data_IF_301251114984
#
_entry.id   IF_301251114984
#
_cell.length_a   1.000
_cell.length_b   1.000
_cell.length_c   1.000
_cell.angle_alpha   90.00
_cell.angle_beta   90.00
_cell.angle_gamma   90.00
#
_symmetry.space_group_name_H-M   'P 1'
#
loop_
_entity.id
_entity.type
_entity.pdbx_description
1 polymer ?
#
# COMPACT_ATOMS: atom_id res chain seq x y z
N UNK A 1 13.13 5.52 61.88
CA UNK A 1 14.04 5.69 60.43
C UNK A 1 13.21 4.69 59.30
N UNK A 2 12.30 3.65 59.36
CA UNK A 2 11.54 3.59 58.40
C UNK A 2 10.82 3.81 57.55
N UNK A 3 9.68 4.51 58.20
CA UNK A 3 8.78 5.17 57.16
C UNK A 3 9.11 6.14 56.55
N UNK A 4 10.41 6.71 56.51
CA UNK A 4 11.01 7.21 55.62
C UNK A 4 11.64 7.16 54.32
N UNK A 5 12.07 5.91 54.16
CA UNK A 5 12.17 5.26 53.43
C UNK A 5 10.98 4.15 52.36
N UNK A 6 10.18 4.30 53.06
CA UNK A 6 9.06 3.74 52.24
C UNK A 6 8.29 4.64 51.38
N UNK A 7 7.94 5.88 51.83
CA UNK A 7 7.58 6.98 51.06
C UNK A 7 8.24 7.43 49.54
N UNK A 8 9.48 7.64 50.04
CA UNK A 8 10.02 7.45 48.63
C UNK A 8 10.64 6.40 47.33
N UNK A 9 10.18 5.11 47.99
CA UNK A 9 9.54 3.96 47.03
C UNK A 9 8.47 3.79 46.33
N UNK A 10 7.79 4.50 46.91
CA UNK A 10 5.85 4.40 45.80
C UNK A 10 6.02 6.02 45.54
N UNK A 11 6.75 6.71 45.80
CA UNK A 11 6.71 8.21 44.89
C UNK A 11 7.26 8.00 43.49
N UNK A 12 8.46 6.69 43.38
CA UNK A 12 9.40 6.79 42.42
C UNK A 12 8.48 5.52 41.67
N UNK A 13 7.39 4.76 42.00
CA UNK A 13 6.79 4.04 41.46
C UNK A 13 6.02 4.60 40.64
N UNK A 14 5.22 5.97 41.10
CA UNK A 14 4.24 6.54 40.33
C UNK A 14 4.94 7.61 39.22
N UNK A 15 5.92 7.75 38.96
CA UNK A 15 6.28 8.61 37.89
C UNK A 15 6.97 7.42 36.97
N UNK A 16 6.86 6.43 36.50
CA UNK A 16 7.88 5.43 35.58
C UNK A 16 6.42 5.09 35.28
N UNK A 17 4.89 5.35 35.29
CA UNK A 17 3.65 4.70 34.21
C UNK A 17 3.16 5.82 33.78
N UNK A 18 4.04 7.10 33.40
CA UNK A 18 3.64 8.47 32.66
C UNK A 18 4.05 8.49 31.05
N UNK A 19 5.28 8.18 31.02
CA UNK A 19 6.39 8.12 29.93
C UNK A 19 5.89 6.30 28.96
N UNK A 20 4.17 6.23 28.91
CA UNK A 20 4.21 5.11 27.31
C UNK A 20 4.14 6.26 26.47
N UNK A 21 5.31 5.61 25.50
CA UNK A 21 4.98 6.29 24.27
C UNK A 21 3.68 6.39 23.32
N UNK A 22 2.38 7.31 23.60
CA UNK A 22 1.59 7.35 22.92
C UNK A 22 1.92 6.41 21.05
N UNK A 23 1.25 5.11 21.11
CA UNK A 23 1.82 4.42 19.80
C UNK A 23 0.90 5.61 19.18
N UNK A 24 1.44 6.05 18.36
CA UNK A 24 0.74 6.73 17.04
C UNK A 24 0.09 5.43 16.35
N UNK A 25 -1.69 5.31 16.36
CA UNK A 25 -2.22 4.20 15.61
C UNK A 25 -2.14 4.61 14.23
N UNK A 26 -0.63 3.48 13.33
CA UNK A 26 -1.22 4.00 11.92
C UNK A 26 -3.07 3.72 11.37
N UNK A 27 -2.75 4.68 10.89
CA UNK A 27 -4.12 4.65 10.10
C UNK A 27 -4.90 3.25 9.39
N UNK A 28 -5.72 2.92 9.43
CA UNK A 28 -6.03 1.64 8.88
C UNK A 28 -5.92 1.85 7.71
N UNK A 29 -5.63 0.79 6.71
CA UNK A 29 -5.58 -0.03 5.29
C UNK A 29 -6.74 -0.12 4.95
N UNK A 30 -7.29 0.59 3.97
CA UNK A 30 -7.03 1.80 3.72
C UNK A 30 -7.07 3.02 3.75
N UNK A 31 -6.36 4.04 3.89
CA UNK A 31 -6.73 5.65 4.57
C UNK A 31 -6.84 6.60 3.27
N UNK A 32 -6.61 6.39 2.25
CA UNK A 32 -7.01 7.40 0.86
C UNK A 32 -6.60 6.01 -0.28
N UNK A 33 -7.25 6.90 -1.31
CA UNK A 33 -7.38 6.85 -2.73
C UNK A 33 -6.28 5.73 -2.95
N UNK A 34 -6.69 4.59 -3.33
CA UNK A 34 -6.03 3.53 -4.44
C UNK A 34 -6.25 3.79 -5.86
N UNK A 35 -4.88 3.14 -6.54
CA UNK A 35 -4.56 3.20 -8.06
C UNK A 35 -4.48 1.85 -8.58
N UNK A 36 -5.14 1.18 -9.49
CA UNK A 36 -4.92 0.19 -10.43
C UNK A 36 -4.10 0.59 -11.81
N UNK A 37 -2.82 0.59 -11.85
CA UNK A 37 -2.07 0.52 -13.42
C UNK A 37 -2.52 -0.54 -13.57
N UNK A 38 -2.82 -0.52 -15.19
CA UNK A 38 -3.37 -1.53 -16.17
C UNK A 38 -1.97 -0.83 -17.11
N UNK A 39 -1.28 -1.69 -17.77
CA UNK A 39 -0.07 -1.58 -18.62
C UNK A 39 -0.33 -1.88 -19.97
N UNK A 40 -2.40 -1.53 -20.31
CA UNK A 40 -2.33 -1.72 -21.50
C UNK A 40 -3.05 -0.80 -21.81
N UNK A 41 -3.45 -0.26 -23.34
CA UNK A 41 -4.30 0.53 -23.80
C UNK A 41 -5.85 0.67 -23.17
N UNK A 42 -6.39 1.55 -22.87
CA UNK A 42 -8.31 1.45 -22.47
C UNK A 42 -9.16 1.43 -23.24
N UNK A 43 -10.01 0.44 -22.71
CA UNK A 43 -11.01 -0.04 -23.24
C UNK A 43 -10.88 -1.71 -23.81
N UNK A 44 -9.48 -2.11 -23.63
CA UNK A 44 -9.26 -3.04 -23.47
C UNK A 44 -9.79 -4.38 -22.50
N UNK A 45 -9.64 -5.62 -22.77
CA UNK A 45 -10.09 -6.84 -21.77
C UNK A 45 -9.53 -6.29 -20.24
N UNK A 46 -8.26 -6.14 -20.43
CA UNK A 46 -7.49 -6.12 -19.29
C UNK A 46 -8.20 -4.39 -18.47
N UNK A 47 -8.37 -3.15 -19.17
CA UNK A 47 -9.14 -2.16 -18.75
C UNK A 47 -10.36 -2.44 -18.34
N UNK A 48 -11.11 -3.28 -18.80
CA UNK A 48 -12.31 -4.03 -18.21
C UNK A 48 -12.59 -4.56 -16.98
N UNK A 49 -11.51 -5.45 -16.89
CA UNK A 49 -11.30 -6.14 -15.77
C UNK A 49 -11.01 -5.21 -14.49
N UNK A 50 -10.13 -4.20 -14.82
CA UNK A 50 -9.41 -3.53 -14.01
C UNK A 50 -10.16 -2.18 -13.47
N UNK A 51 -11.17 -1.56 -13.96
CA UNK A 51 -12.54 -1.07 -13.46
C UNK A 51 -13.56 -2.47 -12.70
N UNK A 52 -13.89 -3.10 -12.99
CA UNK A 52 -14.83 -4.10 -12.37
C UNK A 52 -14.20 -4.28 -10.71
N UNK A 53 -12.72 -4.58 -11.12
CA UNK A 53 -12.15 -4.52 -9.91
C UNK A 53 -12.09 -3.52 -8.77
N UNK A 54 -11.86 -2.16 -9.33
CA UNK A 54 -11.93 -0.72 -8.90
C UNK A 54 -13.02 -0.58 -8.16
N UNK A 55 -14.45 -0.93 -9.40
CA UNK A 55 -15.22 -0.73 -8.21
C UNK A 55 -16.26 -1.79 -7.30
N UNK A 56 -15.15 -2.72 -6.91
CA UNK A 56 -15.59 -3.78 -5.82
C UNK A 56 -14.75 -3.61 -4.57
N UNK A 57 -13.44 -2.88 -5.05
CA UNK A 57 -12.71 -2.80 -4.06
C UNK A 57 -12.80 -1.48 -3.23
N UNK A 58 -13.51 -0.34 -4.46
CA UNK A 58 -14.16 0.92 -3.97
C UNK A 58 -15.38 0.85 -2.60
N UNK A 59 -15.94 -0.11 -3.29
CA UNK A 59 -17.49 -0.63 -2.18
C UNK A 59 -17.11 -1.55 -1.07
N UNK A 60 -15.94 -2.18 -1.14
CA UNK A 60 -15.67 -3.07 -0.12
C UNK A 60 -15.04 -2.41 0.84
N UNK A 61 -13.90 -1.00 1.03
CA UNK A 61 -13.07 -0.54 1.12
C UNK A 61 -14.22 1.13 1.57
N UNK A 62 -14.87 1.36 0.89
CA UNK A 62 -15.12 2.72 1.01
C UNK A 62 -14.40 3.83 0.92
N UNK A 63 -13.09 3.50 -0.06
CA UNK A 63 -12.05 4.44 -0.56
C UNK A 63 -12.38 4.67 -1.91
N UNK A 64 -11.71 5.96 -2.50
CA UNK A 64 -12.01 5.82 -4.03
C UNK A 64 -10.56 4.90 -4.27
N UNK A 65 -11.17 4.33 -5.35
CA UNK A 65 -10.46 2.86 -6.40
C UNK A 65 -10.03 3.62 -7.35
N UNK A 66 -9.22 4.05 -8.38
CA UNK A 66 -9.22 4.29 -9.78
C UNK A 66 -8.51 3.48 -10.77
N UNK A 67 -8.38 3.32 -11.81
CA UNK A 67 -7.60 2.99 -12.93
C UNK A 67 -6.85 3.94 -13.87
N UNK A 68 -5.68 3.61 -14.01
CA UNK A 68 -4.65 4.44 -14.56
C UNK A 68 -4.06 3.69 -15.86
N UNK A 69 -4.34 3.84 -17.39
CA UNK A 69 -3.87 2.97 -18.24
C UNK A 69 -2.55 3.52 -18.66
N UNK A 70 -1.10 2.88 -18.87
CA UNK A 70 -0.18 3.02 -18.89
C UNK A 70 0.76 2.11 -19.96
N UNK A 71 -0.19 2.09 -21.40
CA UNK A 71 0.54 0.83 -22.53
C UNK A 71 1.79 1.77 -22.74
N UNK A 72 2.44 0.83 -23.44
CA UNK A 72 3.78 0.61 -24.25
C UNK A 72 4.76 -0.40 -23.43
N UNK A 73 5.72 -0.66 -24.74
CA UNK A 73 6.57 -1.44 -24.59
C UNK A 73 6.56 -3.25 -23.99
N UNK A 74 5.09 -3.44 -23.93
CA UNK A 74 4.69 -4.82 -23.97
C UNK A 74 3.96 -4.44 -22.41
N UNK A 75 3.88 -3.26 -22.11
CA UNK A 75 3.26 -3.61 -20.50
C UNK A 75 4.28 -2.87 -19.58
N UNK A 76 5.80 -2.47 -19.89
CA UNK A 76 6.73 -2.61 -19.21
C UNK A 76 7.25 -0.89 -18.51
N UNK A 77 6.34 -0.42 -19.76
CA UNK A 77 6.52 1.25 -19.15
C UNK A 77 5.64 0.93 -17.61
N UNK A 78 4.20 1.06 -18.12
CA UNK A 78 3.57 0.37 -16.31
C UNK A 78 3.93 -0.23 -15.42
N UNK A 79 4.29 -1.62 -15.95
CA UNK A 79 5.31 -2.63 -15.03
C UNK A 79 6.05 -1.54 -14.10
N UNK A 80 7.22 -0.87 -14.87
CA UNK A 80 8.54 0.13 -14.21
C UNK A 80 7.55 0.87 -13.29
N UNK A 81 6.36 1.49 -13.58
CA UNK A 81 5.70 2.70 -13.05
C UNK A 81 5.74 2.43 -11.70
N UNK A 82 4.99 0.89 -11.45
CA UNK A 82 4.43 0.74 -10.23
C UNK A 82 5.54 0.13 -9.24
N UNK A 83 6.51 -0.70 -9.94
CA UNK A 83 7.87 -1.17 -9.53
C UNK A 83 8.79 0.07 -8.64
N UNK A 84 8.83 1.24 -9.05
CA UNK A 84 9.31 2.42 -8.32
C UNK A 84 8.73 3.66 -7.80
N UNK A 85 7.18 2.92 -7.38
CA UNK A 85 6.03 3.59 -6.37
C UNK A 85 6.72 2.63 -4.89
N UNK A 86 6.38 4.07 -4.31
CA UNK A 86 6.28 3.87 -2.68
C UNK A 86 5.61 2.07 -2.60
N UNK A 87 6.24 1.45 -1.74
CA UNK A 87 5.90 0.02 -1.51
C UNK A 87 4.41 -0.01 -0.60
N UNK A 88 3.87 0.94 -0.26
CA UNK A 88 2.38 1.22 0.91
C UNK A 88 1.42 0.27 -0.05
N UNK A 89 1.11 -0.46 -0.86
CA UNK A 89 -0.16 -0.97 -0.99
C UNK A 89 -0.67 -0.02 -1.66
N UNK A 90 -0.69 1.38 -2.27
CA UNK A 90 -1.83 2.28 -2.95
C UNK A 90 -1.39 2.55 -4.17
N UNK A 91 -0.30 2.00 -4.56
CA UNK A 91 -0.30 1.45 -6.32
C UNK A 91 -0.09 0.20 -6.47
N UNK A 92 -0.80 -0.21 -7.16
CA UNK A 92 -0.73 -1.82 -7.41
C UNK A 92 -0.82 -1.87 -9.11
N UNK A 93 -0.34 -3.13 -9.91
CA UNK A 93 -0.43 -3.33 -10.93
C UNK A 93 -1.44 -4.45 -11.35
N UNK A 94 -1.98 -4.38 -12.07
CA UNK A 94 -2.89 -5.72 -12.58
C UNK A 94 -2.26 -6.22 -14.26
N UNK A 95 -1.35 -6.50 -13.78
CA UNK A 95 -0.43 -7.15 -14.52
C UNK A 95 -0.72 -8.56 -15.59
N UNK A 96 -0.43 -8.94 -16.94
CA UNK A 96 -0.49 -9.85 -17.49
C UNK A 96 0.33 -11.12 -17.49
N UNK A 97 0.16 -12.40 -18.04
CA UNK A 97 1.17 -13.39 -18.43
C UNK A 97 2.24 -12.91 -19.55
N UNK A 98 2.02 -12.13 -20.15
CA UNK A 98 3.07 -11.78 -21.45
C UNK A 98 3.92 -10.76 -20.55
N UNK A 99 3.30 -9.45 -19.50
CA UNK A 99 4.18 -9.22 -19.17
C UNK A 99 5.67 -9.49 -18.04
N UNK A 100 4.55 -11.13 -17.56
CA UNK A 100 5.76 -11.91 -16.84
C UNK A 100 6.46 -12.76 -17.64
N UNK A 101 6.36 -12.35 -18.50
CA UNK A 101 6.98 -13.87 -19.27
C UNK A 101 8.03 -13.40 -20.39
N UNK A 102 8.58 -12.15 -20.13
CA UNK A 102 9.04 -11.26 -21.30
C UNK A 102 10.95 -11.46 -20.83
N UNK A 103 11.06 -11.86 -19.54
CA UNK A 103 12.19 -12.29 -19.07
C UNK A 103 12.89 -13.24 -19.88
N UNK A 104 12.31 -14.11 -20.76
CA UNK A 104 12.70 -15.03 -21.79
C UNK A 104 13.16 -14.90 -22.75
N UNK A 105 12.63 -13.81 -23.59
CA UNK A 105 12.35 -13.10 -24.73
C UNK A 105 13.37 -11.65 -24.77
N UNK A 106 13.64 -10.51 -23.90
CA UNK A 106 13.69 -9.79 -23.76
C UNK A 106 15.47 -9.93 -23.22
N UNK A 107 16.75 -9.51 -24.20
CA UNK A 107 18.02 -9.31 -23.43
C UNK A 107 18.53 -8.46 -22.54
N UNK A 108 17.57 -7.27 -22.39
CA UNK A 108 17.52 -6.20 -21.86
C UNK A 108 16.65 -5.55 -21.19
N UNK A 109 15.99 -5.82 -20.08
CA UNK A 109 14.91 -5.00 -19.15
C UNK A 109 15.66 -4.02 -18.23
#
# INVERSE_FOLDING_TARGET
MHARRFALATLAALTGLALAPAALAQPAYPSKMIRIVVPFAAGGSSDVQGRMLADALGKLYGQSVIVENKPGAGGHIGGKMVADAAPDGYTILLGSIGLHATYGVYKKL
#
